data_IF_083322343170
#
_entry.id   IF_083322343170
#
_cell.length_a   1.000
_cell.length_b   1.000
_cell.length_c   1.000
_cell.angle_alpha   90.00
_cell.angle_beta   90.00
_cell.angle_gamma   90.00
#
_symmetry.space_group_name_H-M   'P 1'
#
loop_
_entity.id
_entity.type
_entity.pdbx_description
1 polymer ?
#
# COMPACT_ATOMS: atom_id res chain seq x y z
N UNK A 1 2.34 13.72 -23.40
CA UNK A 1 3.04 14.09 -22.29
C UNK A 1 4.29 14.03 -21.78
N UNK A 2 4.82 15.11 -21.31
CA UNK A 2 6.53 15.23 -21.41
C UNK A 2 7.11 14.36 -19.50
N UNK A 3 7.77 13.58 -20.07
CA UNK A 3 8.44 13.62 -18.64
C UNK A 3 8.90 13.98 -17.34
N UNK A 4 8.89 15.78 -17.56
CA UNK A 4 8.40 16.18 -16.61
C UNK A 4 7.35 16.45 -15.48
N UNK A 5 6.54 16.98 -16.92
CA UNK A 5 5.04 16.85 -16.36
C UNK A 5 4.58 15.78 -15.69
N UNK A 6 5.43 13.86 -15.98
CA UNK A 6 4.83 12.49 -15.59
C UNK A 6 5.31 12.66 -13.84
N UNK A 7 6.86 13.12 -14.12
CA UNK A 7 7.13 13.28 -12.66
C UNK A 7 6.43 13.86 -11.94
N UNK A 8 6.05 15.31 -12.24
CA UNK A 8 5.27 16.32 -11.25
C UNK A 8 3.87 15.63 -11.13
N UNK A 9 3.41 14.95 -12.15
CA UNK A 9 2.23 14.43 -11.27
C UNK A 9 2.07 12.89 -10.56
N UNK A 10 3.32 12.03 -10.92
CA UNK A 10 3.34 11.13 -9.78
C UNK A 10 4.24 11.70 -8.79
N UNK A 11 4.86 12.61 -8.39
CA UNK A 11 4.80 13.30 -7.19
C UNK A 11 3.58 14.26 -6.00
N UNK A 12 2.74 14.39 -6.73
CA UNK A 12 1.62 14.63 -6.81
C UNK A 12 0.93 13.92 -6.40
N UNK A 13 0.92 12.31 -7.00
CA UNK A 13 -0.24 11.27 -6.52
C UNK A 13 0.22 10.25 -5.22
N UNK A 14 1.54 10.63 -4.92
CA UNK A 14 2.36 9.94 -3.93
C UNK A 14 1.82 11.19 -2.65
N UNK A 15 1.99 12.04 -3.09
CA UNK A 15 1.54 12.97 -1.85
C UNK A 15 -0.23 12.78 -1.53
N UNK A 16 -0.69 12.49 -2.13
CA UNK A 16 -2.13 11.80 -2.19
C UNK A 16 -2.16 11.20 -1.25
N UNK A 17 -1.74 9.61 -1.80
CA UNK A 17 -1.56 8.58 -1.79
C UNK A 17 -0.79 8.47 -0.13
N UNK A 18 -0.13 9.30 0.33
CA UNK A 18 0.33 9.36 1.91
C UNK A 18 -0.70 10.01 2.69
N UNK A 19 -1.71 11.37 2.35
CA UNK A 19 -2.67 11.26 3.00
C UNK A 19 -3.70 10.56 3.55
N UNK A 20 -4.02 9.79 2.54
CA UNK A 20 -5.23 8.60 2.29
C UNK A 20 -4.87 7.37 3.14
N UNK A 21 -3.56 7.15 3.08
CA UNK A 21 -3.16 5.63 4.05
C UNK A 21 -2.71 6.52 5.51
N UNK A 22 -2.48 8.11 5.63
CA UNK A 22 -2.63 8.46 6.65
C UNK A 22 -4.23 8.83 7.25
N UNK A 23 -5.02 9.08 6.69
CA UNK A 23 -6.38 9.20 7.42
C UNK A 23 -7.34 7.19 7.40
N UNK A 24 -7.09 6.64 6.22
CA UNK A 24 -7.00 5.14 6.45
C UNK A 24 -6.63 4.54 8.01
N UNK A 25 -5.40 5.02 8.60
CA UNK A 25 -4.87 4.54 9.82
C UNK A 25 -5.34 5.18 10.83
N UNK A 26 -5.61 6.44 10.84
CA UNK A 26 -6.15 7.60 12.04
C UNK A 26 -7.75 7.14 12.17
N UNK A 27 -8.82 6.65 11.15
CA UNK A 27 -9.77 6.32 11.15
C UNK A 27 -10.43 5.18 11.68
N UNK A 28 -9.29 4.14 12.10
CA UNK A 28 -9.63 2.99 12.68
C UNK A 28 -9.38 1.57 12.22
N UNK A 29 -8.71 1.80 11.52
CA UNK A 29 -8.08 0.42 10.94
C UNK A 29 -7.28 0.15 12.32
N UNK A 30 -7.72 -0.11 13.68
CA UNK A 30 -6.87 -1.69 14.72
C UNK A 30 -6.25 -2.17 13.55
N UNK A 31 -4.90 -2.54 13.85
CA UNK A 31 -4.09 -3.29 12.58
C UNK A 31 -4.70 -4.51 13.33
N UNK A 32 -5.83 -4.84 14.04
CA UNK A 32 -6.21 -6.35 14.36
C UNK A 32 -5.91 -7.28 13.06
N UNK A 33 -5.00 -7.99 12.44
CA UNK A 33 -4.74 -8.96 11.55
C UNK A 33 -4.66 -8.10 10.50
N UNK A 34 -3.28 -7.45 9.69
CA UNK A 34 -2.87 -8.28 8.75
C UNK A 34 -2.80 -9.44 8.65
N UNK A 35 -3.63 -9.91 7.75
CA UNK A 35 -3.76 -11.69 7.00
C UNK A 35 -1.93 -11.79 7.43
N UNK A 36 -2.04 -12.50 8.12
CA UNK A 36 -0.47 -13.35 8.53
C UNK A 36 -0.63 -14.30 7.34
N UNK A 37 0.20 -13.99 6.25
CA UNK A 37 0.29 -14.91 5.21
C UNK A 37 0.15 -16.42 5.57
N UNK A 38 -0.69 -16.82 5.35
CA UNK A 38 -1.07 -18.19 5.28
C UNK A 38 0.08 -19.12 5.35
N UNK A 39 0.59 -19.77 6.29
CA UNK A 39 1.71 -20.57 6.41
C UNK A 39 1.32 -21.68 5.32
N UNK A 40 2.21 -21.57 3.85
CA UNK A 40 1.56 -22.12 2.72
C UNK A 40 1.90 -23.78 3.09
N UNK A 41 1.31 -24.64 3.39
CA UNK A 41 0.97 -26.01 3.76
C UNK A 41 0.82 -26.80 2.52
N UNK A 42 2.51 -26.88 2.11
CA UNK A 42 2.30 -27.72 0.54
C UNK A 42 3.24 -27.36 -0.61
N UNK A 43 3.74 -26.52 -0.14
CA UNK A 43 4.89 -25.84 -1.53
C UNK A 43 5.77 -27.10 -2.15
N UNK A 44 5.94 -27.82 -1.04
CA UNK A 44 7.00 -28.93 -1.52
C UNK A 44 6.45 -30.32 -1.50
N UNK A 45 5.99 -31.04 -2.86
CA UNK A 45 5.81 -32.30 -2.39
C UNK A 45 7.52 -33.58 -2.17
N UNK A 46 7.21 -34.04 -1.11
CA UNK A 46 8.00 -35.15 -0.77
C UNK A 46 8.68 -35.91 -1.57
#
# INVERSE_FOLDING_TARGET
>A
MNTKQMKESLKESAKLFAVFASLKLESGVKMEELPVVCEFPGVFPG
#
